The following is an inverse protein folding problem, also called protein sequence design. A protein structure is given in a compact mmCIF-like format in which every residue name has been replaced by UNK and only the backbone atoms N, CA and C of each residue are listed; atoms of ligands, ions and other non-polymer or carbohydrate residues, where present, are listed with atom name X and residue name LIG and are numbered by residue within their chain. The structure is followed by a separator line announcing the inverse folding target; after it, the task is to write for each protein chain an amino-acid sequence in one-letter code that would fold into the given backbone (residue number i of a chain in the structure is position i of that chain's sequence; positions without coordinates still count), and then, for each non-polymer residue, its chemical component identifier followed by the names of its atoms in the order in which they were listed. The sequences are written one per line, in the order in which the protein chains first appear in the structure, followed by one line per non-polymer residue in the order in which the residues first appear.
data_IF_937516423414
#
_entry.id   IF_937516423414
#
_cell.length_a   1.000
_cell.length_b   1.000
_cell.length_c   1.000
_cell.angle_alpha   90.00
_cell.angle_beta   90.00
_cell.angle_gamma   90.00
#
_symmetry.space_group_name_H-M   'P 1'
#
loop_
_entity.id
_entity.type
_entity.pdbx_description
1 polymer ?
#
# COMPACT_ATOMS: atom_id res chain seq x y z
N UNK A 1 -11.18 35.48 1.05
CA UNK A 1 -10.96 33.93 0.65
C UNK A 1 -9.58 33.58 -0.06
N UNK A 2 -8.78 33.25 1.61
CA UNK A 2 -7.70 33.14 1.41
C UNK A 2 -7.24 31.70 0.63
N UNK A 3 -7.00 31.86 -0.71
CA UNK A 3 -6.24 31.26 -1.18
C UNK A 3 -5.01 30.71 -1.19
N UNK A 4 -4.52 29.64 -0.53
CA UNK A 4 -3.66 29.11 -0.27
C UNK A 4 -3.24 28.46 -1.44
N UNK A 5 -1.73 29.07 -2.27
CA UNK A 5 -1.49 28.66 -3.50
C UNK A 5 0.42 27.98 -3.19
N UNK A 6 -0.17 26.69 -3.15
CA UNK A 6 1.17 26.22 -2.84
C UNK A 6 2.00 26.16 -4.27
N UNK A 7 3.10 26.45 -4.34
CA UNK A 7 3.78 26.92 -5.31
C UNK A 7 4.32 25.50 -5.19
N UNK A 8 4.01 24.54 -5.73
CA UNK A 8 4.69 23.29 -6.29
C UNK A 8 5.84 23.47 -7.30
N UNK A 9 6.91 23.96 -7.28
CA UNK A 9 7.97 23.87 -8.01
C UNK A 9 7.96 22.54 -8.63
N UNK A 10 7.25 22.54 -10.12
CA UNK A 10 7.66 21.02 -11.07
C UNK A 10 9.14 21.10 -11.27
N UNK A 11 9.81 20.93 -11.20
CA UNK A 11 11.57 20.42 -11.54
C UNK A 11 10.92 19.22 -12.20
N UNK A 12 11.27 19.36 -13.38
CA UNK A 12 11.16 18.52 -14.24
C UNK A 12 12.24 17.64 -13.94
N UNK A 13 12.61 16.71 -13.04
CA UNK A 13 13.83 15.41 -12.59
C UNK A 13 13.43 14.39 -13.90
N UNK A 14 13.92 14.85 -14.74
CA UNK A 14 14.68 13.41 -15.75
C UNK A 14 15.16 12.49 -15.39
N UNK A 15 15.03 12.37 -14.07
CA UNK A 15 15.86 10.54 -13.58
C UNK A 15 14.62 10.24 -12.53
N UNK A 16 15.01 8.69 -12.86
CA UNK A 16 14.10 8.26 -11.95
C UNK A 16 13.37 8.74 -10.82
N UNK A 17 11.88 8.88 -10.73
CA UNK A 17 11.66 9.64 -9.30
C UNK A 17 10.89 8.57 -8.38
N UNK A 18 12.40 8.24 -7.19
CA UNK A 18 11.85 7.15 -6.39
C UNK A 18 10.97 7.47 -5.55
N UNK A 19 10.21 6.38 -5.10
CA UNK A 19 9.03 6.24 -4.16
C UNK A 19 10.13 7.08 -2.50
N UNK A 20 10.06 7.89 -1.79
CA UNK A 20 10.73 8.26 -0.40
C UNK A 20 9.77 7.48 0.34
N UNK A 21 8.79 7.59 0.61
CA UNK A 21 7.63 7.36 1.70
C UNK A 21 6.54 6.34 1.26
N UNK A 22 5.99 5.46 2.12
CA UNK A 22 5.03 5.01 1.40
C UNK A 22 4.27 5.13 3.48
N UNK A 23 3.04 5.73 3.64
CA UNK A 23 2.55 6.03 4.38
C UNK A 23 0.81 5.78 4.15
N UNK A 24 -0.19 5.76 5.31
CA UNK A 24 -1.71 5.79 4.98
C UNK A 24 -1.69 3.87 5.17
N UNK A 25 -0.85 3.39 5.66
CA UNK A 25 -1.01 1.16 6.17
C UNK A 25 -1.37 1.06 7.18
N UNK A 26 -2.12 0.34 7.95
CA UNK A 26 -2.25 0.01 9.38
C UNK A 26 -1.12 -1.28 9.21
N UNK A 27 -0.25 -1.29 9.94
CA UNK A 27 0.38 -2.75 10.69
C UNK A 27 0.01 -3.65 10.74
N UNK A 28 -1.50 -3.40 11.54
CA UNK A 28 -2.33 -4.77 12.18
C UNK A 28 -3.38 -4.38 11.46
N UNK A 29 -4.03 -5.43 10.74
CA UNK A 29 -5.66 -5.33 10.09
C UNK A 29 -6.47 -6.51 10.66
N UNK A 30 -7.74 -6.65 11.03
CA UNK A 30 -8.12 -7.49 11.65
C UNK A 30 -9.63 -8.07 10.32
N UNK A 31 -9.75 -8.47 9.91
CA UNK A 31 -10.99 -9.23 8.58
C UNK A 31 -11.15 -9.79 9.07
N UNK A 32 -12.95 -9.96 8.95
CA UNK A 32 -13.79 -11.38 9.25
C UNK A 32 -13.42 -12.32 7.91
N UNK A 33 -13.64 -13.68 7.93
CA UNK A 33 -13.81 -14.37 6.68
C UNK A 33 -14.79 -13.63 5.76
N UNK A 34 -14.19 -13.32 4.18
CA UNK A 34 -14.74 -13.34 3.19
C UNK A 34 -15.00 -11.74 3.12
N UNK A 35 -14.13 -11.05 4.19
CA UNK A 35 -14.15 -9.59 4.21
C UNK A 35 -13.17 -8.75 3.69
N UNK A 36 -13.08 -8.26 2.27
CA UNK A 36 -12.53 -7.17 1.76
C UNK A 36 -11.91 -5.96 2.60
N UNK A 37 -10.35 -5.79 2.19
CA UNK A 37 -10.27 -4.30 2.84
C UNK A 37 -9.16 -4.07 1.73
N UNK A 38 -9.55 -2.63 1.14
CA UNK A 38 -8.51 -1.58 -0.23
C UNK A 38 -7.66 -1.26 0.84
N UNK A 39 -6.16 -1.42 0.57
CA UNK A 39 -5.27 -0.89 0.74
C UNK A 39 -4.97 0.23 0.24
N UNK A 40 -4.73 1.70 0.97
CA UNK A 40 -4.45 2.81 0.02
C UNK A 40 -3.25 3.50 0.73
N UNK A 41 -1.91 2.69 0.44
CA UNK A 41 -0.76 3.45 0.43
C UNK A 41 -0.47 4.45 -0.04
N UNK A 42 -0.03 6.05 1.19
CA UNK A 42 0.03 6.97 0.35
C UNK A 42 1.87 7.29 0.00
N UNK A 43 1.92 7.27 -1.37
CA UNK A 43 2.92 7.15 -1.90
C UNK A 43 3.36 8.94 -1.85
N UNK A 44 4.72 8.85 -1.44
CA UNK A 44 5.14 10.36 -1.76
C UNK A 44 6.73 10.38 -2.61
N UNK A 45 6.60 10.90 -3.12
CA UNK A 45 5.84 12.23 -4.54
C UNK A 45 5.17 11.32 -5.17
N UNK A 46 3.87 11.98 -5.56
CA UNK A 46 2.75 11.16 -6.68
C UNK A 46 3.36 11.18 -7.63
N UNK A 47 4.46 12.31 -8.18
CA UNK A 47 5.22 12.06 -9.40
C UNK A 47 6.58 10.55 -9.13
N UNK A 48 6.20 9.45 -8.34
CA UNK A 48 6.54 8.06 -8.62
C UNK A 48 5.49 7.61 -10.08
N UNK A 49 7.15 7.00 -10.21
CA UNK A 49 6.24 6.15 -11.47
C UNK A 49 6.51 4.51 -11.05
N UNK A 50 6.84 4.46 -9.68
CA UNK A 50 7.18 3.08 -9.42
C UNK A 50 6.26 2.58 -8.73
N UNK A 51 6.49 1.03 -9.55
CA UNK A 51 4.50 0.38 -9.09
C UNK A 51 4.64 -0.09 -8.02
N UNK A 52 3.58 -0.03 -7.26
CA UNK A 52 3.44 -0.90 -5.94
C UNK A 52 2.77 -2.53 -6.14
N UNK A 53 4.08 -3.20 -6.35
CA UNK A 53 3.37 -4.81 -5.66
C UNK A 53 3.02 -5.31 -4.44
N UNK A 54 2.32 -6.14 -4.20
CA UNK A 54 2.09 -6.14 -2.77
C UNK A 54 1.50 -8.20 -3.03
N UNK A 55 2.15 -9.02 -2.24
CA UNK A 55 2.72 -10.10 -2.35
C UNK A 55 1.96 -10.81 -0.65
N UNK A 56 0.91 -11.66 -0.68
CA UNK A 56 0.58 -11.84 0.58
C UNK A 56 1.57 -13.63 0.78
N UNK A 57 2.25 -13.71 2.28
CA UNK A 57 2.79 -14.95 2.76
C UNK A 57 2.13 -15.83 2.73
N UNK A 58 1.03 -15.79 2.57
CA UNK A 58 0.04 -17.51 2.72
C UNK A 58 -1.79 -16.74 1.83
N UNK A 59 -1.48 -17.37 0.61
CA UNK A 59 -2.68 -16.64 -0.23
C UNK A 59 -3.81 -17.93 0.31
N UNK A 60 -3.89 -18.39 0.86
CA UNK A 60 -5.27 -19.44 1.77
C UNK A 60 -6.18 -18.75 2.51
N UNK A 61 -4.92 -17.93 3.31
CA UNK A 61 -5.91 -17.28 4.52
C UNK A 61 -6.10 -15.95 4.07
N UNK A 62 -5.43 -15.34 3.31
CA UNK A 62 -5.74 -14.11 2.43
C UNK A 62 -5.05 -13.49 1.34
N UNK A 63 -5.91 -13.11 0.22
CA UNK A 63 -5.09 -12.81 -0.88
C UNK A 63 -5.21 -11.09 -1.27
N UNK A 64 -4.05 -11.32 -1.62
CA UNK A 64 -4.31 -8.85 -2.30
C UNK A 64 -3.87 -9.23 -3.60
N UNK A 65 -5.23 -8.30 -4.55
CA UNK A 65 -4.74 -7.93 -5.86
C UNK A 65 -3.72 -6.86 -5.85
N UNK A 66 -3.30 -6.76 -7.28
CA UNK A 66 -2.72 -5.75 -7.71
C UNK A 66 -3.08 -4.08 -7.49
N UNK A 67 -4.51 -4.15 -7.21
CA UNK A 67 -4.81 -2.87 -6.90
C UNK A 67 -4.75 -2.58 -5.48
N UNK A 68 -4.22 -3.47 -4.59
CA UNK A 68 -4.10 -3.42 -2.71
C UNK A 68 -5.22 -4.01 -2.47
N UNK A 69 -6.36 -4.99 -2.66
CA UNK A 69 -7.51 -5.18 -2.59
C UNK A 69 -7.06 -6.66 -1.58
N UNK A 70 -7.18 -6.44 0.02
CA UNK A 70 -7.06 -7.82 0.38
C UNK A 70 -8.32 -8.36 0.75
N UNK A 71 -7.85 -9.63 0.40
CA UNK A 71 -9.69 -10.37 0.29
C UNK A 71 -9.24 -11.53 1.82
N UNK A 72 -10.05 -11.58 2.61
CA UNK A 72 -9.95 -12.47 3.78
C UNK A 72 -10.06 -13.59 3.65
N UNK A 73 -9.95 -14.89 3.39
CA UNK A 73 -10.48 -16.39 2.70
C UNK A 73 -10.78 -17.34 4.10
N UNK A 74 -9.55 -17.50 4.72
CA UNK A 74 -9.05 -18.60 5.91
C UNK A 74 -8.96 -17.89 7.07
N UNK A 75 -9.24 -18.26 8.20
CA UNK A 75 -9.11 -17.92 9.63
C UNK A 75 -7.64 -17.95 9.88
N UNK A 76 -7.58 -17.31 10.38
CA UNK A 76 -5.20 -17.32 10.63
C UNK A 76 -4.78 -15.67 10.40
N UNK A 77 -3.51 -15.60 10.72
CA UNK A 77 -3.02 -14.75 10.51
C UNK A 77 -1.51 -14.90 9.63
N UNK A 78 -1.80 -13.63 8.44
CA UNK A 78 -0.92 -13.77 7.69
C UNK A 78 -0.42 -11.84 7.09
N UNK A 79 0.85 -12.13 6.63
CA UNK A 79 1.51 -10.77 6.47
C UNK A 79 1.43 -10.68 4.66
N UNK A 80 1.42 -9.60 4.82
CA UNK A 80 0.88 -9.07 3.06
C UNK A 80 2.33 -7.95 3.24
N UNK A 81 3.34 -7.61 2.38
CA UNK A 81 4.36 -7.17 1.91
C UNK A 81 3.84 -5.84 0.68
N UNK A 82 3.69 -4.80 0.93
CA UNK A 82 3.51 -3.72 -0.37
C UNK A 82 4.93 -3.28 -0.48
N UNK A 83 5.51 -3.31 -1.67
CA UNK A 83 6.73 -2.99 -2.04
C UNK A 83 6.52 -1.77 -3.24
N UNK A 84 6.65 -0.89 -3.27
CA UNK A 84 7.28 0.40 -4.10
C UNK A 84 8.01 0.39 -4.33
N UNK A 85 9.12 0.66 -5.47
CA UNK A 85 10.49 0.64 -5.71
C UNK A 85 11.35 -0.17 -4.26
N UNK A 86 12.40 0.66 -3.99
CA UNK A 86 13.23 0.00 -2.99
C UNK A 86 12.21 -0.14 -1.38
N UNK A 87 11.04 0.94 -1.01
CA UNK A 87 10.78 0.67 0.04
C UNK A 87 9.83 -0.67 0.36
N UNK A 88 9.73 -1.28 1.11
CA UNK A 88 8.64 -1.93 1.63
C UNK A 88 7.81 -1.68 2.54
N UNK A 89 6.76 -2.24 2.70
CA UNK A 89 5.67 -2.46 4.30
C UNK A 89 5.23 -3.43 4.29
N UNK A 90 5.44 -3.73 5.55
CA UNK A 90 4.42 -4.77 5.98
C UNK A 90 3.25 -5.39 6.80
N UNK A 91 2.16 -6.01 6.49
CA UNK A 91 0.98 -5.91 6.93
C UNK A 91 0.50 -6.52 7.74
N UNK A 92 0.45 -7.05 9.08
CA UNK A 92 -0.26 -8.39 9.56
C UNK A 92 -1.95 -8.50 9.53
N UNK A 93 -2.50 -9.01 8.79
CA UNK A 93 -3.46 -9.25 9.19
C UNK A 93 -4.17 -10.18 9.45
N UNK A 94 -4.92 -10.18 10.41
CA UNK A 94 -5.29 -11.21 11.08
C UNK A 94 -7.00 -11.77 10.35
N UNK A 95 -7.53 -12.65 10.22
CA UNK A 95 -8.91 -13.22 10.09
C UNK A 95 -8.95 -13.76 11.38
N UNK A 96 -10.15 -13.53 11.75
CA UNK A 96 -11.06 -13.84 12.70
C UNK A 96 -12.14 -14.57 12.34
#
# INVERSE_FOLDING_TARGET
MSGKKATLKVKVQTSRVRTTKISGLKKNVRLKKGQKLTLRPVISPLTSQEKVTYTSSNKKVATVSKKGVITAKKKGTVKITVRSGKKSYVIKVKVK
#
